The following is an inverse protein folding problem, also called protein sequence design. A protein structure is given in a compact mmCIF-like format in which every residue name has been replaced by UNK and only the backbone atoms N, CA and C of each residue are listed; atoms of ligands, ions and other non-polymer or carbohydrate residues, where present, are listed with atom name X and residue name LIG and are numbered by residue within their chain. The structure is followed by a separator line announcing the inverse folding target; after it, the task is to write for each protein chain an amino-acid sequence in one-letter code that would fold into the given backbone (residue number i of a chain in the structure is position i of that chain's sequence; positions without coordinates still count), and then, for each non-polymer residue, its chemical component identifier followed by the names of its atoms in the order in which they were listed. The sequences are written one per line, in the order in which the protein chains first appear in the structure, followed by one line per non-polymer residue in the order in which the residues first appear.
data_IF_492270817721
#
_entry.id   IF_492270817721
#
_cell.length_a   1.000
_cell.length_b   1.000
_cell.length_c   1.000
_cell.angle_alpha   90.00
_cell.angle_beta   90.00
_cell.angle_gamma   90.00
#
_symmetry.space_group_name_H-M   'P 1'
#
loop_
_entity.id
_entity.type
_entity.pdbx_description
1 polymer ?
#
# COMPACT_ATOMS: atom_id res chain seq x y z
N UNK A 1 -7.89 -24.21 -6.33
CA UNK A 1 -6.92 -23.84 -7.20
C UNK A 1 -7.21 -22.33 -7.04
N UNK A 2 -6.43 -21.54 -6.06
CA UNK A 2 -6.54 -20.26 -6.25
C UNK A 2 -5.45 -19.57 -7.16
N UNK A 3 -5.61 -18.63 -8.00
CA UNK A 3 -4.33 -18.26 -8.77
C UNK A 3 -3.76 -17.00 -7.92
N UNK A 4 -2.33 -17.61 -7.78
CA UNK A 4 -1.02 -16.55 -7.53
C UNK A 4 -1.60 -15.40 -8.28
N UNK A 5 -0.97 -14.26 -7.73
CA UNK A 5 -1.43 -12.74 -8.14
C UNK A 5 -0.29 -12.89 -8.72
N UNK A 6 -0.06 -13.01 -10.57
CA UNK A 6 0.63 -12.92 -11.56
C UNK A 6 0.56 -11.32 -12.25
N UNK A 7 1.73 -11.61 -11.42
CA UNK A 7 2.11 -9.75 -11.48
C UNK A 7 2.04 -9.16 -12.53
N UNK A 8 1.81 -7.92 -11.46
CA UNK A 8 1.55 -6.69 -12.36
C UNK A 8 2.88 -6.24 -12.37
N UNK A 9 3.72 -6.70 -13.19
CA UNK A 9 5.19 -5.99 -13.28
C UNK A 9 5.68 -5.15 -14.16
N UNK A 10 4.36 -4.23 -14.32
CA UNK A 10 4.95 -3.22 -15.21
C UNK A 10 3.73 -2.10 -15.52
N UNK A 11 3.23 -1.93 -14.06
CA UNK A 11 1.87 -1.05 -13.96
C UNK A 11 2.36 -0.19 -12.45
N UNK A 12 2.61 0.73 -12.24
CA UNK A 12 2.73 1.54 -11.00
C UNK A 12 1.49 2.42 -10.96
N UNK A 13 1.38 3.05 -9.83
CA UNK A 13 0.09 3.92 -9.87
C UNK A 13 0.44 5.11 -9.02
N UNK A 14 0.81 6.11 -9.52
CA UNK A 14 0.78 7.40 -8.73
C UNK A 14 -0.22 7.61 -8.16
N UNK A 15 0.30 7.68 -6.26
CA UNK A 15 -0.96 8.14 -5.45
C UNK A 15 -1.94 9.64 -6.11
N UNK A 16 -2.71 9.89 -5.91
CA UNK A 16 -3.74 10.87 -5.78
C UNK A 16 -4.59 10.51 -4.78
N UNK A 17 -5.81 10.36 -4.72
CA UNK A 17 -6.73 10.65 -4.15
C UNK A 17 -7.03 9.09 -3.17
N UNK A 18 -6.15 7.80 -3.68
CA UNK A 18 -6.16 6.60 -3.26
C UNK A 18 -7.11 5.80 -3.31
N UNK A 19 -8.72 5.82 -4.30
CA UNK A 19 -9.93 5.11 -3.71
C UNK A 19 -9.52 4.30 -5.43
N UNK A 20 -8.93 3.68 -5.95
CA UNK A 20 -8.67 2.89 -6.61
C UNK A 20 -7.16 2.78 -6.62
N UNK A 21 -6.28 2.54 -5.89
CA UNK A 21 -5.69 2.12 -5.54
C UNK A 21 -5.29 0.71 -4.29
N UNK A 22 -5.15 -0.20 -4.45
CA UNK A 22 -5.70 -1.57 -3.32
C UNK A 22 -4.10 -1.12 -2.85
N UNK A 23 -4.09 -1.07 -1.17
CA UNK A 23 -3.08 -0.77 -0.45
C UNK A 23 -2.05 -1.44 -0.73
N UNK A 24 -2.41 -3.07 -0.66
CA UNK A 24 -1.33 -4.38 -0.51
C UNK A 24 -1.21 -4.60 -1.58
N UNK A 25 -1.63 -4.41 -2.85
CA UNK A 25 -1.45 -5.20 -3.98
C UNK A 25 -0.94 -4.49 -5.02
N UNK A 26 -0.80 -3.24 -4.95
CA UNK A 26 -1.02 -2.32 -5.73
C UNK A 26 0.65 -1.68 -5.66
N UNK A 27 1.47 -1.17 -7.05
CA UNK A 27 2.85 -0.52 -6.60
C UNK A 27 2.24 0.88 -6.62
N UNK A 28 2.52 1.38 -5.75
CA UNK A 28 2.13 3.25 -5.69
C UNK A 28 3.28 3.99 -4.32
N UNK A 29 4.05 3.24 -3.66
CA UNK A 29 5.24 3.49 -2.80
C UNK A 29 5.76 2.21 -3.10
N UNK A 30 7.45 3.18 -3.92
CA UNK A 30 8.27 2.48 -3.75
C UNK A 30 8.34 1.74 -5.32
N UNK A 31 8.97 0.18 -5.18
CA UNK A 31 9.09 -0.65 -6.28
C UNK A 31 8.33 -1.91 -6.34
N UNK A 32 7.78 -2.30 -5.53
CA UNK A 32 6.62 -3.28 -4.85
C UNK A 32 5.75 -2.86 -4.04
N UNK A 33 4.95 -4.13 -4.28
CA UNK A 33 3.99 -4.11 -3.40
C UNK A 33 3.87 -4.26 -1.86
N UNK A 34 3.59 -3.82 -1.39
CA UNK A 34 3.35 -4.32 -0.10
C UNK A 34 3.05 -5.34 0.64
N UNK A 35 2.38 -6.28 0.08
CA UNK A 35 1.92 -7.60 0.27
C UNK A 35 3.42 -8.33 -0.11
N UNK A 36 4.16 -7.73 -1.27
CA UNK A 36 5.36 -8.44 -0.99
C UNK A 36 6.32 -8.26 0.21
N UNK A 37 6.41 -7.09 0.03
CA UNK A 37 8.00 -6.92 1.56
C UNK A 37 7.12 -6.96 2.23
N UNK A 38 6.04 -6.83 2.81
CA UNK A 38 5.71 -7.32 4.23
C UNK A 38 4.23 -8.10 4.32
N UNK A 39 4.53 -9.21 4.04
CA UNK A 39 3.47 -10.99 3.69
C UNK A 39 3.19 -10.86 5.06
N UNK A 40 3.42 -10.88 6.20
CA UNK A 40 3.14 -10.53 7.80
C UNK A 40 2.53 -9.72 8.36
N UNK A 41 2.56 -8.63 7.69
CA UNK A 41 1.63 -7.60 7.83
C UNK A 41 0.24 -7.75 7.22
N UNK A 42 0.60 -7.71 5.79
CA UNK A 42 -0.79 -8.37 4.94
C UNK A 42 -1.46 -9.09 5.94
N UNK A 43 -0.61 -9.95 6.11
CA UNK A 43 -1.28 -11.58 7.02
C UNK A 43 -2.18 -10.89 8.39
N UNK A 44 -1.66 -10.17 8.77
CA UNK A 44 -2.04 -9.79 10.06
C UNK A 44 -3.22 -8.75 9.81
N UNK A 45 -3.94 -7.72 8.44
CA UNK A 45 -4.38 -7.08 8.54
C UNK A 45 -5.72 -7.87 8.03
N UNK A 46 -7.37 -6.72 9.12
CA UNK A 46 -8.29 -6.93 8.15
C UNK A 46 -8.70 -6.55 6.69
N UNK A 47 -8.39 -5.36 6.50
CA UNK A 47 -8.22 -4.87 5.32
C UNK A 47 -7.08 -5.10 4.21
N UNK A 48 -7.47 -6.24 3.84
CA UNK A 48 -6.21 -6.98 2.76
C UNK A 48 -6.45 -6.50 1.89
N UNK A 49 -7.77 -6.31 1.34
CA UNK A 49 -8.19 -5.70 -0.24
C UNK A 49 -8.56 -4.19 -0.24
N UNK A 50 -8.27 -3.66 1.19
CA UNK A 50 -8.77 -2.08 1.44
C UNK A 50 -8.01 -1.01 0.00
N UNK A 51 -8.30 -0.04 -0.28
CA UNK A 51 -7.90 0.85 -0.88
C UNK A 51 -7.01 1.82 -0.32
N UNK A 52 -5.79 2.29 -0.67
CA UNK A 52 -5.34 3.58 0.01
C UNK A 52 -5.94 4.61 0.78
N UNK A 53 -7.14 5.07 0.08
CA UNK A 53 -8.33 5.97 0.99
C UNK A 53 -8.90 5.41 2.12
N UNK A 54 -9.05 4.38 2.20
CA UNK A 54 -9.97 3.35 3.11
C UNK A 54 -9.27 3.15 4.08
N UNK A 55 -8.16 2.96 3.91
CA UNK A 55 -6.48 3.25 5.13
C UNK A 55 -6.29 4.27 5.82
N UNK A 56 -6.58 5.51 5.53
CA UNK A 56 -6.62 6.58 5.66
C UNK A 56 -7.70 7.72 6.08
N UNK A 57 -7.54 7.89 7.92
CA UNK A 57 -8.49 8.49 8.82
C UNK A 57 -7.69 10.11 8.30
N UNK A 58 -8.67 11.03 7.66
CA UNK A 58 -8.33 12.21 7.86
C UNK A 58 -8.65 12.46 9.30
N UNK A 59 -8.32 13.96 10.02
CA UNK A 59 -8.32 14.44 11.04
C UNK A 59 -7.72 15.72 11.10
N UNK A 60 -8.30 16.00 12.06
CA UNK A 60 -7.65 17.95 12.43
C UNK A 60 -6.11 18.34 11.76
N UNK A 61 -5.22 17.27 12.10
CA UNK A 61 -3.90 16.94 11.87
C UNK A 61 -3.15 16.94 10.88
N UNK A 62 -4.10 16.79 10.16
CA UNK A 62 -3.24 15.87 8.71
C UNK A 62 -3.42 14.38 7.88
N UNK A 63 -4.40 14.20 9.44
CA UNK A 63 -4.70 12.61 8.98
C UNK A 63 -3.59 11.40 9.47
N UNK A 64 -4.00 10.30 9.23
CA UNK A 64 -3.13 8.77 9.74
C UNK A 64 -4.04 7.59 8.99
N UNK A 65 -2.70 6.87 9.70
CA UNK A 65 -2.68 5.16 8.88
C UNK A 65 -3.62 4.59 9.52
N UNK A 66 -4.31 3.69 9.24
CA UNK A 66 -5.67 2.85 10.10
C UNK A 66 -5.17 1.48 9.50
N UNK A 67 -3.78 0.94 9.83
CA UNK A 67 -3.96 -0.32 9.28
C UNK A 67 -4.42 -1.14 10.80
N UNK A 68 -5.40 -1.64 10.07
CA UNK A 68 -5.74 -2.24 11.62
C UNK A 68 -5.73 -3.73 11.93
N UNK A 69 -5.03 -4.11 12.71
CA UNK A 69 -4.30 -5.79 12.61
C UNK A 69 -5.26 -6.46 13.61
N UNK A 70 -5.61 -7.49 13.23
CA UNK A 70 -6.57 -8.66 14.45
C UNK A 70 -5.28 -8.91 15.19
N UNK A 71 -4.19 -8.70 15.95
CA UNK A 71 -3.35 -8.51 17.08
C UNK A 71 -1.96 -7.71 17.25
N UNK A 72 -2.23 -7.43 18.61
CA UNK A 72 -1.25 -6.54 18.50
C UNK A 72 0.05 -7.26 17.97
N UNK A 73 1.34 -6.01 17.47
CA UNK A 73 2.61 -6.45 17.43
C UNK A 73 3.41 -7.01 18.52
N UNK A 74 3.95 -8.30 17.89
CA UNK A 74 5.26 -8.48 18.74
C UNK A 74 6.49 -7.65 18.57
N UNK A 75 7.68 -7.07 19.71
CA UNK A 75 8.71 -6.76 19.61
C UNK A 75 9.50 -6.86 18.87
N UNK A 76 9.73 -7.97 18.10
CA UNK A 76 10.42 -8.36 16.83
C UNK A 76 9.54 -7.69 15.51
N UNK A 77 8.83 -7.83 15.75
CA UNK A 77 7.38 -6.75 14.19
C UNK A 77 7.22 -5.45 14.44
N UNK A 78 8.14 -5.16 15.36
CA UNK A 78 7.88 -3.03 15.79
C UNK A 78 8.48 -2.66 14.60
N UNK A 79 9.92 -3.14 14.33
CA UNK A 79 11.32 -2.66 13.61
C UNK A 79 10.70 -2.90 11.90
N UNK A 80 10.16 -3.79 11.63
CA UNK A 80 9.59 -4.13 10.17
C UNK A 80 8.33 -3.26 10.28
N UNK A 81 7.49 -3.00 11.13
CA UNK A 81 6.24 -1.89 10.84
C UNK A 81 6.75 -0.36 11.27
N UNK A 82 7.56 0.24 11.62
CA UNK A 82 8.60 1.07 11.60
C UNK A 82 8.69 1.16 10.12
N UNK A 83 9.32 0.60 9.73
CA UNK A 83 9.91 0.86 8.07
C UNK A 83 8.65 0.67 7.38
N UNK A 84 7.38 -0.38 7.14
CA UNK A 84 6.25 0.38 6.58
C UNK A 84 5.76 1.17 6.72
N UNK A 85 5.38 1.73 8.27
CA UNK A 85 5.14 2.93 8.29
C UNK A 85 6.09 4.45 7.42
N UNK A 86 7.26 4.02 7.51
CA UNK A 86 7.96 4.92 6.47
C UNK A 86 8.11 5.49 5.52
N UNK A 87 7.62 4.08 4.75
CA UNK A 87 7.33 4.11 3.46
C UNK A 87 6.12 4.62 2.79
N UNK A 88 4.69 4.74 3.68
CA UNK A 88 3.90 5.38 3.46
C UNK A 88 3.88 6.24 3.86
N UNK A 89 4.68 7.40 5.24
CA UNK A 89 4.54 8.61 5.86
C UNK A 89 4.72 9.75 4.26
N UNK A 90 5.82 8.88 4.07
CA UNK A 90 6.29 9.91 2.26
C UNK A 90 5.05 10.27 1.60
N UNK A 91 4.11 9.71 1.14
CA UNK A 91 2.50 9.61 0.64
C UNK A 91 1.82 10.24 0.71
N UNK A 92 1.50 11.51 0.40
CA UNK A 92 0.32 12.20 0.77
C UNK A 92 -0.70 12.23 -0.20
N UNK A 93 -2.01 11.96 0.30
CA UNK A 93 -3.29 12.24 -0.79
C UNK A 93 -3.71 13.45 -1.24
N UNK A 94 -3.76 13.98 -2.41
CA UNK A 94 -4.30 14.81 -2.97
C UNK A 94 -5.97 14.63 -3.70
N UNK A 95 -6.21 15.92 -3.60
CA UNK A 95 -7.79 16.06 -4.22
C UNK A 95 -8.17 15.07 -5.57
N UNK A 96 -7.13 15.23 -6.71
CA UNK A 96 -7.03 14.50 -7.80
C UNK A 96 -6.92 12.93 -8.13
N UNK A 97 -7.39 12.28 -9.15
CA UNK A 97 -7.57 11.08 -8.98
C UNK A 97 -6.57 10.14 -9.42
N UNK A 98 -6.36 8.94 -9.11
CA UNK A 98 -5.05 8.21 -9.19
C UNK A 98 -4.57 8.03 -10.55
N UNK A 99 -3.45 8.14 -10.95
CA UNK A 99 -2.68 7.77 -12.17
C UNK A 99 -1.97 6.45 -12.63
N UNK A 100 -2.55 5.75 -13.11
CA UNK A 100 -1.81 4.49 -13.54
C UNK A 100 -0.63 4.62 -14.83
N UNK A 101 0.59 4.17 -14.46
CA UNK A 101 1.72 4.73 -15.21
C UNK A 101 2.26 2.85 -15.77
N UNK A 102 2.46 3.20 -16.96
CA UNK A 102 2.89 1.90 -17.28
C UNK A 102 4.10 2.32 -17.24
N UNK A 103 5.24 1.18 -17.02
CA UNK A 103 6.62 0.96 -16.80
C UNK A 103 7.19 0.11 -17.92
N UNK A 104 6.44 0.37 -19.28
CA UNK A 104 7.11 -0.67 -20.04
C UNK A 104 7.93 0.64 -21.53
N UNK A 105 8.84 0.96 -21.02
CA UNK A 105 9.36 1.24 -22.12
C UNK A 105 9.40 0.44 -23.32
N UNK A 106 9.15 0.41 -24.60
CA UNK A 106 10.04 -0.52 -25.71
C UNK A 106 11.36 0.58 -25.78
N UNK A 107 12.31 -0.69 -25.49
CA UNK A 107 13.66 -0.76 -26.45
C UNK A 107 13.01 -1.19 -27.56
N UNK A 108 13.00 -0.37 -28.59
CA UNK A 108 13.55 -1.16 -29.90
C UNK A 108 14.82 -1.14 -30.30
#
# INVERSE_FOLDING_TARGET
MGMLPTFRNGVTCELGNGNRIRFWYDIWAGDSTFALQFPRFLSLSDMKNGTVREMWQENCEGGNWQLNLRRNLKEWEMTMFEDLISKIDVSTLAEEGDTWIWRWSKKG
#
